data_IF_008606232634
#
_entry.id   IF_008606232634
#
_cell.length_a   1.000
_cell.length_b   1.000
_cell.length_c   1.000
_cell.angle_alpha   90.00
_cell.angle_beta   90.00
_cell.angle_gamma   90.00
#
_symmetry.space_group_name_H-M   'P 1'
#
loop_
_entity.id
_entity.type
_entity.pdbx_description
1 polymer ?
#
# COMPACT_ATOMS: atom_id res chain seq x y z
N UNK A 1 -36.47 -5.18 -28.94
CA UNK A 1 -35.47 -5.36 -29.01
C UNK A 1 -35.00 -3.97 -28.35
N UNK A 2 -34.71 -3.68 -27.32
CA UNK A 2 -34.21 -3.13 -26.31
C UNK A 2 -33.01 -3.00 -25.73
N UNK A 3 -31.49 -2.89 -26.32
CA UNK A 3 -30.27 -3.06 -25.93
C UNK A 3 -30.36 -2.28 -24.68
N UNK A 4 -30.54 -3.46 -23.59
CA UNK A 4 -29.61 -2.30 -22.26
C UNK A 4 -27.86 -2.04 -22.23
N UNK A 5 -28.44 -0.72 -21.85
CA UNK A 5 -26.90 -0.68 -22.10
C UNK A 5 -26.32 -0.38 -20.54
N UNK A 6 -25.66 -1.58 -20.40
CA UNK A 6 -24.63 -1.76 -19.43
C UNK A 6 -23.99 -1.26 -18.70
N UNK A 7 -24.22 0.10 -19.13
CA UNK A 7 -22.98 1.16 -18.17
C UNK A 7 -23.07 0.89 -16.65
N UNK A 8 -21.93 0.34 -16.21
CA UNK A 8 -22.19 0.20 -14.33
C UNK A 8 -22.31 1.81 -13.65
N UNK A 9 -23.34 1.71 -13.56
CA UNK A 9 -23.54 2.95 -12.07
C UNK A 9 -22.65 2.93 -11.39
N UNK A 10 -21.79 3.96 -11.46
CA UNK A 10 -21.19 4.38 -9.90
C UNK A 10 -21.97 4.73 -9.24
N UNK A 11 -22.54 4.21 -7.94
CA UNK A 11 -23.42 4.51 -7.11
C UNK A 11 -23.10 6.25 -6.36
N UNK A 12 -23.78 7.13 -6.82
CA UNK A 12 -22.96 8.31 -5.86
C UNK A 12 -23.17 8.86 -4.42
N UNK A 13 -23.71 7.08 -4.15
CA UNK A 13 -23.73 7.36 -3.12
C UNK A 13 -22.41 7.41 -1.66
N UNK A 14 -22.33 8.65 -1.27
CA UNK A 14 -21.45 8.86 -0.37
C UNK A 14 -21.43 8.06 0.65
N UNK A 15 -22.35 7.73 1.36
CA UNK A 15 -22.11 6.48 2.83
C UNK A 15 -22.14 5.08 1.95
N UNK A 16 -20.85 4.32 1.14
CA UNK A 16 -21.05 2.85 1.28
C UNK A 16 -20.19 2.77 2.25
N UNK A 17 -20.35 1.09 2.27
CA UNK A 17 -19.71 0.53 3.77
C UNK A 17 -18.03 0.60 3.42
N UNK A 18 -17.58 0.54 2.50
CA UNK A 18 -16.25 0.68 1.78
C UNK A 18 -16.09 2.16 2.88
N UNK A 19 -15.99 3.40 2.34
CA UNK A 19 -15.35 4.68 1.77
C UNK A 19 -15.65 4.39 4.01
N UNK A 20 -16.84 4.21 4.09
CA UNK A 20 -16.58 4.53 6.55
C UNK A 20 -15.47 3.43 6.78
N UNK A 21 -14.92 2.24 6.50
CA UNK A 21 -13.51 2.06 6.68
C UNK A 21 -12.94 2.49 6.52
N UNK A 22 -12.73 3.24 5.41
CA UNK A 22 -11.55 4.43 4.70
C UNK A 22 -11.33 5.70 6.34
N UNK A 23 -12.84 6.10 6.46
CA UNK A 23 -12.34 7.42 7.53
C UNK A 23 -12.36 6.67 8.84
N UNK A 24 -12.89 5.28 8.75
CA UNK A 24 -12.22 4.76 10.36
C UNK A 24 -10.86 4.85 10.14
N UNK A 25 -10.26 4.34 9.02
CA UNK A 25 -8.60 4.25 9.15
C UNK A 25 -7.88 5.81 9.09
N UNK A 26 -8.24 6.15 8.50
CA UNK A 26 -7.86 8.24 8.87
C UNK A 26 -7.72 8.20 9.76
N UNK A 27 -8.86 7.79 10.75
CA UNK A 27 -9.04 8.32 12.22
C UNK A 27 -7.49 7.77 12.75
N UNK A 28 -7.64 6.32 13.08
CA UNK A 28 -6.96 5.65 13.01
C UNK A 28 -5.21 5.64 12.80
N UNK A 29 -5.01 6.72 12.33
CA UNK A 29 -3.47 6.72 11.80
C UNK A 29 -3.57 7.76 12.76
N UNK A 30 -3.94 9.73 13.49
CA UNK A 30 -3.23 10.32 14.33
C UNK A 30 -3.61 9.35 15.57
N UNK A 31 -4.05 8.59 15.79
CA UNK A 31 -4.88 7.67 16.97
C UNK A 31 -3.17 7.35 17.66
N UNK A 32 -2.82 6.25 16.23
CA UNK A 32 -1.47 5.28 15.84
C UNK A 32 -0.78 5.80 17.04
N UNK A 33 -0.25 7.26 15.89
CA UNK A 33 0.70 8.11 15.89
C UNK A 33 0.76 8.81 17.76
N UNK A 34 -0.36 9.22 18.27
CA UNK A 34 -0.74 9.60 19.75
C UNK A 34 -0.22 8.43 20.38
N UNK A 35 -0.20 7.08 20.16
CA UNK A 35 0.01 6.04 21.52
C UNK A 35 1.14 5.99 21.05
N UNK A 36 1.90 6.02 19.95
CA UNK A 36 3.21 5.35 20.03
C UNK A 36 4.22 6.57 20.47
N UNK A 37 4.07 7.21 19.90
CA UNK A 37 4.90 8.93 20.23
C UNK A 37 4.71 9.23 21.43
N UNK A 38 3.36 9.24 22.38
CA UNK A 38 2.88 10.14 22.79
C UNK A 38 3.08 9.30 24.25
N UNK A 39 2.56 8.61 24.77
CA UNK A 39 2.12 7.96 26.03
C UNK A 39 2.94 6.91 25.61
N UNK A 40 3.13 6.05 25.03
CA UNK A 40 4.30 5.25 24.30
C UNK A 40 3.80 3.54 24.41
N UNK A 41 2.79 3.47 24.39
CA UNK A 41 1.53 2.73 24.86
C UNK A 41 1.72 1.57 23.48
N UNK A 42 2.75 0.76 23.30
CA UNK A 42 3.10 0.42 22.55
C UNK A 42 2.27 -1.13 21.94
N UNK A 43 1.51 -1.84 23.25
CA UNK A 43 0.72 -2.24 22.94
C UNK A 43 -0.85 -2.01 22.30
N UNK A 44 -1.09 -0.97 22.98
CA UNK A 44 -2.65 0.09 22.11
C UNK A 44 -2.44 0.24 20.63
N UNK A 45 -1.16 1.08 20.33
CA UNK A 45 -0.72 1.13 19.15
C UNK A 45 -0.01 0.00 18.32
N UNK A 46 0.42 -1.24 18.52
CA UNK A 46 -0.23 -2.27 18.15
C UNK A 46 -1.26 -2.48 17.65
N UNK A 47 -2.51 -2.58 19.01
CA UNK A 47 -4.33 -3.15 18.69
C UNK A 47 -4.50 -2.20 16.99
N UNK A 48 -4.12 -0.93 17.42
CA UNK A 48 -5.06 -0.04 16.58
C UNK A 48 -3.86 -0.54 14.84
N UNK A 49 -2.75 -0.09 15.12
CA UNK A 49 -2.18 -0.90 13.69
C UNK A 49 -2.38 -2.15 13.10
N UNK A 50 -2.96 -3.30 14.08
CA UNK A 50 -3.67 -4.20 13.42
C UNK A 50 -4.80 -4.23 12.82
N UNK A 51 -5.56 -3.64 13.74
CA UNK A 51 -7.36 -3.07 13.29
C UNK A 51 -7.18 -2.43 12.19
N UNK A 52 -6.16 -1.66 12.02
CA UNK A 52 -5.80 -0.76 10.41
C UNK A 52 -6.23 -1.26 9.26
N UNK A 53 -4.88 -2.52 9.49
CA UNK A 53 -4.51 -3.34 8.48
C UNK A 53 -5.89 -4.58 8.27
N UNK A 54 -6.47 -4.87 9.37
CA UNK A 54 -7.54 -5.32 9.35
C UNK A 54 -8.73 -5.00 8.53
N UNK A 55 -8.96 -3.72 8.84
CA UNK A 55 -9.90 -2.52 8.06
C UNK A 55 -9.48 -3.00 6.52
N UNK A 56 -8.60 -2.73 5.92
CA UNK A 56 -7.84 -2.48 4.90
C UNK A 56 -7.79 -3.81 3.51
N UNK A 57 -7.72 -5.25 4.62
CA UNK A 57 -8.24 -5.99 3.61
C UNK A 57 -9.78 -6.79 3.53
N UNK A 58 -10.58 -5.94 4.64
CA UNK A 58 -11.82 -6.17 4.91
C UNK A 58 -12.82 -5.68 3.67
N UNK A 59 -12.73 -4.38 3.90
CA UNK A 59 -12.96 -3.13 2.63
C UNK A 59 -12.49 -4.36 0.92
N UNK A 60 -11.35 -4.12 0.98
CA UNK A 60 -11.33 -4.74 -0.42
C UNK A 60 -11.53 -5.74 -0.73
N UNK A 61 -12.31 -6.70 0.13
CA UNK A 61 -13.24 -8.38 0.23
C UNK A 61 -14.34 -7.73 -0.39
N UNK A 62 -15.09 -6.89 0.44
CA UNK A 62 -16.66 -6.30 0.95
C UNK A 62 -16.72 -5.72 -0.43
N UNK A 63 -15.59 -4.69 -1.05
CA UNK A 63 -15.88 -4.12 -2.53
C UNK A 63 -15.82 -5.23 -3.63
N UNK A 64 -15.30 -6.10 -3.62
CA UNK A 64 -15.50 -7.49 -4.73
C UNK A 64 -16.73 -7.98 -4.85
N UNK A 65 -17.31 -8.44 -3.65
CA UNK A 65 -18.78 -9.06 -3.24
C UNK A 65 -19.79 -8.12 -3.29
N UNK A 66 -19.93 -6.80 -2.95
CA UNK A 66 -20.77 -6.29 -2.89
C UNK A 66 -20.88 -5.24 -4.12
N UNK A 67 -20.13 -5.42 -4.83
CA UNK A 67 -20.05 -4.40 -6.45
C UNK A 67 -20.41 -3.06 -6.06
N UNK A 68 -20.12 -2.65 -5.17
CA UNK A 68 -20.45 -1.25 -4.25
C UNK A 68 -18.95 -0.21 -4.35
N UNK A 69 -18.71 -0.04 -5.29
CA UNK A 69 -17.39 1.02 -5.76
C UNK A 69 -18.40 2.69 -5.82
N UNK A 70 -18.01 3.97 -4.97
CA UNK A 70 -17.76 5.06 -5.18
C UNK A 70 -16.84 5.27 -6.02
N UNK A 71 -16.80 6.49 -6.77
CA UNK A 71 -15.88 7.03 -7.38
C UNK A 71 -14.91 8.46 -6.17
N UNK A 72 -15.54 8.75 -4.90
CA UNK A 72 -15.04 9.38 -3.96
C UNK A 72 -14.44 8.32 -3.53
N UNK A 73 -14.34 6.80 -2.84
CA UNK A 73 -14.14 6.12 -2.24
C UNK A 73 -12.92 5.64 -3.09
N UNK A 74 -12.98 5.26 -4.43
CA UNK A 74 -12.10 4.82 -5.32
C UNK A 74 -11.15 6.12 -5.24
N UNK A 75 -11.28 7.21 -4.73
CA UNK A 75 -9.90 8.20 -4.58
C UNK A 75 -9.27 8.30 -3.53
N UNK A 76 -10.21 8.26 -2.40
CA UNK A 76 -9.87 8.60 -1.04
C UNK A 76 -9.16 7.43 -0.57
N UNK A 77 -9.26 6.13 -1.07
CA UNK A 77 -8.63 4.31 -0.23
C UNK A 77 -7.46 5.20 -0.65
N UNK A 78 -6.17 4.64 -1.86
CA UNK A 78 -5.50 4.88 -1.87
C UNK A 78 -4.77 6.11 -1.70
N UNK A 79 -5.25 7.10 -0.96
CA UNK A 79 -4.26 8.30 -0.52
C UNK A 79 -4.95 7.75 0.94
N UNK A 80 -5.28 7.53 1.75
CA UNK A 80 -5.01 6.99 2.90
C UNK A 80 -4.44 5.48 3.22
N UNK A 81 -4.56 4.60 1.91
CA UNK A 81 -3.47 3.54 2.41
C UNK A 81 -1.95 4.40 2.25
N UNK A 82 -1.84 5.49 1.34
CA UNK A 82 -0.05 5.85 1.25
C UNK A 82 -0.18 6.55 2.33
N UNK A 83 -0.99 7.41 3.26
CA UNK A 83 -0.50 8.10 4.25
C UNK A 83 -0.11 7.19 5.18
N UNK A 84 -1.26 6.25 5.57
CA UNK A 84 -1.12 5.28 6.98
C UNK A 84 0.13 4.77 6.57
N UNK A 85 1.12 3.76 5.37
CA UNK A 85 1.93 3.52 5.55
C UNK A 85 3.06 4.06 5.53
N UNK A 86 3.35 5.72 5.26
CA UNK A 86 4.41 6.85 5.16
C UNK A 86 4.36 7.13 7.09
N UNK A 87 2.79 7.32 7.40
CA UNK A 87 2.55 7.76 8.62
C UNK A 87 3.35 6.48 9.46
N UNK A 88 3.25 5.78 9.44
CA UNK A 88 3.40 4.19 10.34
C UNK A 88 5.18 4.22 10.23
N UNK A 89 5.67 4.26 9.06
CA UNK A 89 7.01 3.77 8.71
C UNK A 89 8.25 5.13 9.29
N UNK A 90 7.24 6.65 9.23
CA UNK A 90 8.00 8.05 9.88
C UNK A 90 7.86 7.61 11.49
N UNK A 91 6.94 7.22 12.04
CA UNK A 91 6.67 6.87 13.87
C UNK A 91 7.76 6.12 14.24
N UNK A 92 7.62 4.87 13.46
CA UNK A 92 8.81 3.66 13.87
C UNK A 92 10.19 4.19 13.52
N UNK A 93 10.26 5.23 12.65
CA UNK A 93 11.72 5.90 12.44
C UNK A 93 12.16 6.83 13.69
N UNK A 94 11.33 7.39 14.28
CA UNK A 94 10.80 8.36 15.51
C UNK A 94 11.42 7.70 16.42
N UNK A 95 10.80 6.32 16.56
CA UNK A 95 11.11 5.66 17.85
C UNK A 95 12.15 4.98 18.13
N UNK A 96 12.97 4.66 16.75
CA UNK A 96 14.31 4.22 16.22
C UNK A 96 14.15 2.33 16.14
N UNK A 97 12.80 1.88 16.01
CA UNK A 97 12.39 0.91 15.78
C UNK A 97 13.03 0.44 14.69
N UNK A 98 13.15 1.42 13.31
CA UNK A 98 13.27 1.07 12.04
C UNK A 98 14.54 1.76 11.65
N UNK A 99 15.77 2.04 11.19
CA UNK A 99 16.63 2.63 10.52
C UNK A 99 15.65 3.24 9.61
N UNK A 100 15.99 5.24 9.58
CA UNK A 100 15.28 5.99 8.35
C UNK A 100 15.91 5.71 6.99
N UNK A 101 16.91 5.00 6.51
CA UNK A 101 17.45 5.04 5.31
C UNK A 101 16.33 3.47 4.91
N UNK A 102 15.93 2.82 5.74
CA UNK A 102 15.01 1.59 5.22
C UNK A 102 13.67 2.09 4.83
N UNK A 103 12.80 3.14 5.99
CA UNK A 103 12.09 3.71 5.18
C UNK A 103 11.59 4.49 4.31
N UNK A 104 13.16 5.19 3.58
CA UNK A 104 13.31 6.20 2.76
C UNK A 104 13.31 5.12 1.03
N UNK A 105 14.05 3.50 1.52
CA UNK A 105 14.33 2.56 0.45
C UNK A 105 12.57 1.87 -0.08
N UNK A 106 12.08 1.83 0.99
CA UNK A 106 10.21 1.49 1.03
C UNK A 106 9.71 2.23 0.80
N UNK A 107 9.30 3.69 1.06
CA UNK A 107 9.01 4.52 0.59
C UNK A 107 8.86 5.08 -1.25
N UNK A 108 10.36 5.20 -1.23
CA UNK A 108 10.95 5.56 -2.54
C UNK A 108 10.89 4.75 -3.73
N UNK A 109 11.04 3.20 -3.16
CA UNK A 109 10.17 2.38 -4.10
C UNK A 109 8.99 2.40 -4.81
N UNK A 110 7.81 2.49 -3.79
CA UNK A 110 6.59 3.07 -4.21
C UNK A 110 6.63 4.02 -5.05
N UNK A 111 7.11 5.01 -5.10
CA UNK A 111 6.95 6.02 -5.28
C UNK A 111 7.34 6.42 -6.68
N UNK A 112 8.64 5.50 -7.17
CA UNK A 112 9.55 5.38 -8.17
C UNK A 112 8.38 4.29 -9.17
N UNK A 113 7.70 3.37 -8.67
CA UNK A 113 6.35 2.39 -8.81
C UNK A 113 4.94 3.15 -9.53
N UNK A 114 4.75 3.95 -8.86
CA UNK A 114 3.96 4.78 -9.13
C UNK A 114 4.20 5.85 -10.13
N UNK A 115 5.66 6.32 -10.45
CA UNK A 115 5.67 7.23 -11.28
C UNK A 115 5.44 6.53 -12.63
N UNK A 116 6.63 5.34 -12.41
CA UNK A 116 6.37 4.30 -13.64
C UNK A 116 5.07 3.89 -14.16
N UNK A 117 4.37 3.97 -13.81
CA UNK A 117 2.89 3.71 -14.10
C UNK A 117 2.62 4.98 -14.66
N UNK A 118 2.70 5.90 -13.93
CA UNK A 118 1.73 7.18 -14.40
C UNK A 118 2.52 7.43 -16.04
N UNK A 119 4.17 7.20 -16.40
CA UNK A 119 4.60 7.67 -17.55
C UNK A 119 4.07 6.89 -18.15
N UNK A 120 3.91 5.12 -18.13
CA UNK A 120 3.06 4.18 -18.86
C UNK A 120 1.64 4.97 -19.44
N UNK A 121 0.89 5.28 -18.52
CA UNK A 121 -0.48 5.35 -18.63
C UNK A 121 -0.47 6.69 -19.51
N UNK A 122 0.42 7.91 -19.37
CA UNK A 122 0.72 9.42 -20.26
C UNK A 122 1.09 8.81 -21.52
N UNK A 123 1.84 7.77 -22.01
CA UNK A 123 2.16 7.43 -22.86
C UNK A 123 1.61 6.60 -23.55
N UNK A 124 0.55 5.79 -23.23
CA UNK A 124 -0.52 4.36 -23.95
C UNK A 124 0.40 3.09 -24.22
N UNK A 125 1.20 3.41 -23.11
CA UNK A 125 1.65 1.92 -22.96
C UNK A 125 1.16 0.81 -22.27
N UNK A 126 1.28 -0.43 -22.85
CA UNK A 126 0.49 -1.81 -22.19
C UNK A 126 1.51 -1.67 -20.68
N UNK A 127 0.12 -1.58 -19.58
CA UNK A 127 1.52 -1.70 -17.85
C UNK A 127 1.93 -3.33 -18.13
N UNK A 128 3.29 -3.00 -17.33
CA UNK A 128 4.23 -3.91 -17.26
C UNK A 128 4.07 -5.17 -16.46
N UNK A 129 4.25 -6.40 -17.08
CA UNK A 129 3.71 -7.65 -15.91
C UNK A 129 3.42 -7.41 -14.52
N UNK A 130 2.43 -7.83 -13.71
CA UNK A 130 3.06 -7.72 -12.59
C UNK A 130 3.72 -9.10 -11.74
N UNK A 131 4.51 -8.70 -10.99
CA UNK A 131 5.42 -10.10 -10.54
C UNK A 131 4.62 -10.39 -9.08
N UNK A 132 4.42 -11.34 -9.41
CA UNK A 132 3.94 -12.35 -8.16
C UNK A 132 4.68 -12.51 -6.87
N UNK A 133 6.21 -12.48 -6.72
CA UNK A 133 7.30 -12.63 -6.08
C UNK A 133 7.00 -11.12 -5.40
N UNK A 134 6.69 -9.87 -5.79
CA UNK A 134 6.52 -8.68 -5.89
C UNK A 134 5.42 -8.10 -4.79
N UNK A 135 4.39 -9.16 -5.01
CA UNK A 135 3.12 -9.07 -3.82
C UNK A 135 3.81 -9.86 -2.63
N UNK A 136 4.42 -10.78 -2.92
CA UNK A 136 5.06 -11.36 -1.54
C UNK A 136 6.22 -10.91 -0.72
N UNK A 137 6.93 -9.98 -1.37
CA UNK A 137 7.64 -9.01 -0.98
C UNK A 137 6.85 -7.68 -0.33
N UNK A 138 5.84 -7.57 -0.51
CA UNK A 138 5.06 -6.70 -0.18
C UNK A 138 4.46 -7.10 1.45
N UNK A 139 3.63 -8.10 1.45
CA UNK A 139 3.54 -9.13 1.70
C UNK A 139 4.38 -9.42 3.25
N UNK A 140 5.54 -9.63 3.03
CA UNK A 140 6.50 -9.47 4.26
C UNK A 140 6.92 -8.39 4.71
N UNK A 141 6.58 -7.34 4.17
CA UNK A 141 6.89 -5.60 4.50
C UNK A 141 5.47 -5.32 5.68
N UNK A 142 4.42 -5.88 5.07
CA UNK A 142 3.13 -5.55 5.93
C UNK A 142 3.11 -6.30 7.35
N UNK A 143 3.68 -8.30 7.58
CA UNK A 143 4.02 -8.26 8.18
C UNK A 143 5.04 -7.84 9.16
N UNK A 144 5.72 -7.42 9.05
CA UNK A 144 6.94 -6.81 9.60
C UNK A 144 6.86 -5.86 10.76
N UNK A 145 6.07 -5.04 10.71
CA UNK A 145 5.50 -3.32 11.15
C UNK A 145 5.01 -3.50 12.09
N UNK A 146 3.96 -4.96 12.14
CA UNK A 146 2.87 -5.13 13.37
C UNK A 146 4.50 -6.28 14.28
N UNK A 147 5.36 -7.12 14.03
CA UNK A 147 6.28 -7.96 14.66
C UNK A 147 7.48 -7.58 15.04
N UNK A 148 7.36 -6.33 14.75
CA UNK A 148 8.63 -5.15 15.36
C UNK A 148 8.12 -4.39 16.27
N UNK A 149 7.02 -3.65 16.31
CA UNK A 149 5.95 -3.31 16.98
C UNK A 149 5.67 -3.98 18.44
N UNK A 150 5.60 -5.37 18.26
CA UNK A 150 5.34 -6.48 19.07
C UNK A 150 6.59 -6.84 19.64
N UNK A 151 7.98 -6.30 19.07
CA UNK A 151 8.98 -6.70 20.11
C UNK A 151 9.29 -5.51 20.95
N UNK A 152 8.88 -4.26 20.54
CA UNK A 152 9.61 -3.35 21.90
C UNK A 152 8.81 -3.14 23.09
N UNK A 153 8.18 -4.02 23.75
CA UNK A 153 7.57 -4.45 25.09
C UNK A 153 8.49 -5.39 25.35
N UNK A 154 7.78 -5.38 26.87
CA UNK A 154 8.48 -5.71 28.21
C UNK A 154 8.87 -7.71 28.22
N UNK A 155 8.57 -7.94 27.51
CA UNK A 155 7.48 -9.70 27.66
C UNK A 155 8.44 -10.35 27.27
N UNK A 156 8.63 -11.88 27.77
CA UNK A 156 9.42 -13.02 26.94
C UNK A 156 9.05 -13.05 25.44
N UNK A 157 7.95 -12.99 25.25
CA UNK A 157 7.47 -13.22 23.91
C UNK A 157 7.56 -12.17 22.66
N UNK A 158 8.25 -10.66 22.99
CA UNK A 158 9.08 -9.79 22.58
C UNK A 158 10.27 -10.11 22.36
N UNK A 159 11.07 -10.58 23.51
CA UNK A 159 12.39 -10.89 22.98
C UNK A 159 12.47 -12.04 22.19
N UNK A 160 11.27 -12.54 21.85
CA UNK A 160 11.52 -14.25 20.85
C UNK A 160 11.35 -13.42 19.84
N UNK A 161 10.18 -12.41 19.61
CA UNK A 161 9.91 -11.63 18.39
C UNK A 161 11.23 -10.93 17.70
N UNK A 162 11.97 -10.75 18.79
CA UNK A 162 12.86 -9.20 18.22
C UNK A 162 13.46 -9.59 17.05
N UNK A 163 14.80 -11.11 17.28
CA UNK A 163 15.24 -11.68 15.55
C UNK A 163 14.09 -11.90 14.79
N UNK A 164 13.22 -12.19 15.29
CA UNK A 164 12.06 -12.80 13.58
C UNK A 164 11.76 -10.97 13.22
N UNK A 165 11.36 -10.34 13.73
CA UNK A 165 11.23 -8.97 13.29
C UNK A 165 12.45 -8.16 12.45
N UNK A 166 13.65 -8.11 13.25
CA UNK A 166 14.88 -8.02 12.40
C UNK A 166 15.08 -8.86 11.27
N UNK A 167 14.58 -9.99 10.86
CA UNK A 167 15.28 -10.34 10.25
C UNK A 167 14.16 -10.58 8.93
N UNK A 168 12.93 -10.31 9.00
CA UNK A 168 11.82 -9.59 8.17
C UNK A 168 12.14 -8.16 7.97
N UNK A 169 12.28 -7.56 8.36
CA UNK A 169 13.17 -6.43 7.95
C UNK A 169 14.10 -6.65 7.32
N UNK A 170 15.24 -7.06 7.30
CA UNK A 170 16.52 -7.25 6.88
C UNK A 170 16.08 -7.39 5.24
N UNK A 171 15.86 -8.94 5.12
CA UNK A 171 15.11 -9.95 4.17
C UNK A 171 14.33 -9.95 3.36
N UNK A 172 12.98 -8.95 4.06
CA UNK A 172 11.76 -8.23 3.31
C UNK A 172 12.48 -7.02 2.78
N UNK A 173 13.45 -6.17 2.95
CA UNK A 173 13.76 -5.12 2.30
C UNK A 173 14.23 -5.07 1.42
N UNK A 174 15.20 -6.05 1.30
CA UNK A 174 16.27 -6.76 0.48
C UNK A 174 15.41 -7.37 -1.01
N UNK A 175 14.18 -8.38 -0.48
CA UNK A 175 13.68 -8.98 -1.53
C UNK A 175 12.64 -8.13 -2.31
N UNK A 176 12.22 -6.44 -1.33
CA UNK A 176 11.42 -5.34 -1.91
C UNK A 176 12.40 -4.73 -2.92
N UNK A 177 13.30 -4.62 -2.06
CA UNK A 177 14.42 -3.83 -3.59
C UNK A 177 15.14 -4.29 -4.65
N UNK A 178 14.94 -5.83 -4.46
CA UNK A 178 15.10 -6.98 -5.92
C UNK A 178 14.35 -6.76 -6.83
N UNK A 179 12.88 -6.88 -6.19
CA UNK A 179 11.59 -6.96 -6.59
C UNK A 179 11.02 -5.35 -7.49
N UNK A 180 11.33 -4.62 -6.81
CA UNK A 180 11.40 -3.15 -7.64
C UNK A 180 12.47 -3.43 -8.48
N UNK A 181 13.71 -2.99 -8.65
CA UNK A 181 14.60 -3.76 -9.20
C UNK A 181 14.39 -4.12 -10.70
N UNK A 182 13.61 -5.40 -10.65
CA UNK A 182 13.55 -6.40 -11.47
C UNK A 182 12.19 -5.94 -12.31
N UNK A 183 10.76 -5.12 -11.75
CA UNK A 183 9.61 -4.69 -12.21
C UNK A 183 10.36 -3.72 -13.16
N UNK A 184 11.17 -2.65 -12.74
CA UNK A 184 11.52 -1.53 -13.35
C UNK A 184 12.77 -2.09 -14.64
N UNK A 185 13.26 -3.14 -14.56
CA UNK A 185 14.18 -3.89 -15.66
C UNK A 185 12.73 -4.28 -16.54
N UNK A 186 11.80 -4.89 -16.28
CA UNK A 186 10.62 -5.39 -17.30
C UNK A 186 9.74 -4.36 -18.05
N UNK A 187 9.76 -3.29 -17.51
CA UNK A 187 9.44 -1.85 -17.55
C UNK A 187 10.34 -1.62 -18.95
N UNK A 188 11.51 -1.25 -18.34
CA UNK A 188 12.16 -0.48 -19.27
C UNK A 188 12.39 -1.45 -20.86
N UNK A 189 12.79 -2.88 -20.27
CA UNK A 189 12.18 -3.50 -21.86
C UNK A 189 11.30 -3.36 -22.60
N UNK A 190 9.69 -3.15 -21.98
CA UNK A 190 8.21 -2.91 -22.70
C UNK A 190 8.77 -2.29 -23.39
N UNK A 191 9.26 -0.55 -22.76
CA UNK A 191 9.02 0.86 -23.26
C UNK A 191 9.70 1.22 -24.40
N UNK A 192 10.78 -0.24 -24.48
CA UNK A 192 11.94 -0.33 -25.94
C UNK A 192 11.49 -0.95 -26.93
N UNK A 193 10.24 -1.98 -26.55
CA UNK A 193 10.27 -3.01 -27.58
C UNK A 193 8.55 -2.54 -28.51
N UNK A 194 8.02 -1.66 -27.53
CA UNK A 194 6.55 -0.60 -28.12
C UNK A 194 7.33 0.23 -28.75
N UNK A 195 6.94 0.37 -29.93
CA UNK A 195 6.93 1.51 -30.54
C UNK A 195 6.11 2.80 -30.36
N UNK A 196 5.88 4.02 -30.31
CA UNK A 196 5.42 5.26 -29.73
C UNK A 196 3.97 5.09 -31.11
N UNK A 197 2.42 5.05 -30.67
CA UNK A 197 1.60 5.59 -31.17
C UNK A 197 1.49 6.67 -32.19
N UNK A 198 1.63 6.15 -33.69
CA UNK A 198 1.74 7.13 -34.86
C UNK A 198 0.77 8.17 -34.28
N UNK A 199 1.08 9.29 -34.48
CA UNK A 199 -0.01 10.81 -34.82
C UNK A 199 -0.85 10.78 -35.19
N UNK A 200 -1.04 9.75 -36.64
CA UNK A 200 -2.40 9.68 -36.83
C UNK A 200 -3.56 8.85 -36.33
N UNK A 201 -3.30 8.27 -35.03
CA UNK A 201 -4.53 7.62 -34.18
C UNK A 201 -4.80 8.44 -33.15
N UNK A 202 -4.31 9.77 -32.99
CA UNK A 202 -4.85 10.37 -31.76
C UNK A 202 -5.64 11.66 -32.57
N UNK A 203 -5.37 11.74 -33.75
CA UNK A 203 -6.97 12.26 -34.38
C UNK A 203 -8.03 11.84 -34.79
N UNK A 204 -8.01 10.95 -34.74
CA UNK A 204 -9.70 9.82 -34.84
C UNK A 204 -10.05 9.49 -34.08
N UNK A 205 -9.88 10.12 -32.77
CA UNK A 205 -10.24 10.28 -31.01
C UNK A 205 -10.90 11.31 -30.73
#
# INVERSE_FOLDING_TARGET
>A
MSTDNEGGVLSDRVLTLPNALSVIRLLLIPLFLYLLLGPQSDGWALAVLLASGATDWLDGKLARVLDQSSRLGAMLDPLVDRLSVVTALAAFVVRGIIPWWVAVILVGRDLVLAGTMFIYRRRGLPPPEVIYLGKAATFVIMITLPVLLASTGESPVADLLWPVGTALLVWGTALYVWTGGLYLYKASLVARHTAPPSREETRSA
#
